data_IF_354526052405
#
_entry.id   IF_354526052405
#
_cell.length_a   1.000
_cell.length_b   1.000
_cell.length_c   1.000
_cell.angle_alpha   90.00
_cell.angle_beta   90.00
_cell.angle_gamma   90.00
#
_symmetry.space_group_name_H-M   'P 1'
#
loop_
_entity.id
_entity.type
_entity.pdbx_description
1 polymer ?
#
# COMPACT_ATOMS: atom_id res chain seq x y z
N UNK A 1 49.25 24.05 40.68
CA UNK A 1 47.94 24.62 40.19
C UNK A 1 48.35 24.73 38.45
N UNK A 2 48.15 23.86 38.16
CA UNK A 2 48.05 23.77 36.14
C UNK A 2 46.93 24.59 35.74
N UNK A 3 47.50 25.26 34.86
CA UNK A 3 46.93 26.02 33.85
C UNK A 3 46.57 25.16 32.71
N UNK A 4 45.22 24.29 32.84
CA UNK A 4 44.10 23.81 31.52
C UNK A 4 44.73 24.66 30.43
N UNK A 5 45.46 24.79 29.36
CA UNK A 5 45.09 25.44 28.12
C UNK A 5 44.30 24.79 27.28
N UNK A 6 43.75 25.85 26.68
CA UNK A 6 42.53 25.92 25.59
C UNK A 6 42.65 24.43 24.69
N UNK A 7 41.71 23.81 24.76
CA UNK A 7 41.77 22.38 24.03
C UNK A 7 41.20 23.16 22.50
N UNK A 8 42.22 22.86 21.75
CA UNK A 8 41.35 22.87 20.15
C UNK A 8 40.69 21.93 19.64
N UNK A 9 39.74 21.55 19.03
CA UNK A 9 39.21 20.83 18.47
C UNK A 9 38.97 21.45 17.12
N UNK A 10 39.94 21.32 16.33
CA UNK A 10 39.86 21.35 14.80
C UNK A 10 39.44 20.30 14.21
N UNK A 11 38.20 20.65 13.76
CA UNK A 11 36.97 19.90 12.73
C UNK A 11 37.39 19.56 11.39
N UNK A 12 37.79 18.48 10.88
CA UNK A 12 38.71 18.70 9.21
C UNK A 12 37.90 19.11 8.48
N UNK A 13 38.23 19.85 7.73
CA UNK A 13 37.91 20.42 6.36
C UNK A 13 36.74 21.78 6.69
N UNK A 14 37.68 23.14 7.03
CA UNK A 14 37.30 24.43 6.32
C UNK A 14 36.33 24.57 7.00
N UNK A 15 35.77 25.01 8.45
CA UNK A 15 35.16 25.34 9.40
C UNK A 15 36.03 26.44 10.04
N UNK A 16 35.70 27.45 10.69
CA UNK A 16 36.35 28.48 11.37
C UNK A 16 36.47 27.18 12.97
N UNK A 17 37.29 26.83 13.60
CA UNK A 17 37.52 26.21 14.80
C UNK A 17 36.72 27.50 15.88
N UNK A 18 35.82 27.26 16.48
CA UNK A 18 35.27 27.99 17.80
C UNK A 18 35.80 28.00 18.87
N UNK A 19 36.70 28.70 19.34
CA UNK A 19 37.26 28.65 20.19
C UNK A 19 36.68 29.09 21.58
N UNK A 20 36.05 28.24 22.69
CA UNK A 20 35.28 28.55 23.88
C UNK A 20 36.67 28.05 25.18
N UNK A 21 36.19 29.52 25.79
CA UNK A 21 37.35 29.45 26.70
C UNK A 21 36.75 28.54 28.05
N UNK A 22 37.46 28.33 28.63
CA UNK A 22 37.01 26.93 29.81
C UNK A 22 35.97 27.62 30.85
N UNK A 23 35.72 29.24 30.57
CA UNK A 23 34.70 30.07 31.45
C UNK A 23 33.49 29.51 30.66
N UNK A 24 33.51 29.58 29.67
CA UNK A 24 32.38 29.93 28.60
C UNK A 24 31.50 28.54 28.15
N UNK A 25 32.76 27.03 28.48
CA UNK A 25 32.11 25.97 28.51
C UNK A 25 31.61 25.53 29.69
N UNK A 26 32.09 25.77 30.97
CA UNK A 26 31.63 25.48 32.50
C UNK A 26 30.05 26.58 32.33
N UNK A 27 29.69 27.62 32.04
CA UNK A 27 28.45 28.45 31.53
C UNK A 27 27.51 27.74 30.84
N UNK A 28 28.04 27.24 29.48
CA UNK A 28 26.98 26.24 28.39
C UNK A 28 26.84 24.71 29.33
N UNK A 29 27.60 24.09 30.10
CA UNK A 29 27.14 22.98 30.59
C UNK A 29 26.40 23.42 31.84
N UNK A 30 26.44 24.58 32.55
CA UNK A 30 25.67 24.98 33.96
C UNK A 30 24.37 24.79 33.32
N UNK A 31 23.74 25.80 32.12
CA UNK A 31 22.66 25.69 31.14
C UNK A 31 22.43 24.79 30.39
N UNK A 32 23.08 23.62 30.19
CA UNK A 32 22.34 22.42 29.42
C UNK A 32 22.13 21.84 30.57
N UNK A 33 23.05 21.55 31.70
CA UNK A 33 22.25 20.73 33.20
C UNK A 33 20.69 21.82 33.19
N UNK A 34 20.63 22.84 33.45
CA UNK A 34 19.43 23.40 33.74
C UNK A 34 18.29 23.33 32.95
N UNK A 35 18.81 22.86 31.72
CA UNK A 35 17.50 22.92 30.40
C UNK A 35 17.23 22.22 29.76
N UNK A 36 18.53 21.80 29.69
CA UNK A 36 18.36 20.12 29.29
C UNK A 36 18.58 20.47 27.22
N UNK A 37 19.15 21.94 27.01
CA UNK A 37 19.74 22.11 25.92
C UNK A 37 20.47 23.11 25.98
N UNK A 38 21.52 22.71 24.54
CA UNK A 38 22.82 23.42 24.73
C UNK A 38 22.68 24.92 24.10
N UNK A 39 23.25 25.97 25.09
CA UNK A 39 23.21 27.52 24.14
C UNK A 39 23.04 27.83 22.44
N UNK A 40 24.02 26.85 22.22
CA UNK A 40 24.61 26.99 21.10
C UNK A 40 23.70 26.34 19.94
N UNK A 41 22.44 25.06 20.43
CA UNK A 41 21.68 24.34 19.63
C UNK A 41 20.59 26.07 19.81
N UNK A 42 20.40 26.55 20.67
CA UNK A 42 19.26 27.39 20.78
C UNK A 42 19.62 28.64 19.83
N UNK A 43 20.77 29.16 19.89
CA UNK A 43 21.05 30.20 19.45
C UNK A 43 21.09 29.88 17.74
N UNK A 44 21.42 28.87 17.44
CA UNK A 44 21.73 27.95 15.71
C UNK A 44 20.18 27.61 15.84
N UNK A 45 19.70 27.21 16.17
CA UNK A 45 17.63 27.56 15.92
C UNK A 45 17.30 28.62 15.94
N UNK A 46 17.53 29.63 16.81
CA UNK A 46 17.28 30.82 16.61
C UNK A 46 17.60 31.57 15.68
N UNK A 47 18.76 31.77 15.03
CA UNK A 47 19.66 32.15 13.95
C UNK A 47 18.93 31.33 12.68
N UNK A 48 18.65 30.28 12.81
CA UNK A 48 17.71 29.26 11.41
C UNK A 48 16.33 29.69 11.43
N UNK A 49 15.39 29.86 12.27
CA UNK A 49 14.11 30.44 12.37
C UNK A 49 14.32 31.56 12.07
N UNK A 50 15.41 32.65 11.82
CA UNK A 50 15.26 34.13 11.85
C UNK A 50 15.31 34.19 10.10
N UNK A 51 16.17 33.00 9.49
CA UNK A 51 16.69 33.12 8.48
C UNK A 51 16.00 31.82 7.59
N UNK A 52 15.24 30.80 8.08
CA UNK A 52 14.81 30.13 6.97
C UNK A 52 13.25 30.86 6.37
N UNK A 53 13.41 30.63 5.24
CA UNK A 53 12.30 30.87 4.12
C UNK A 53 11.13 30.42 4.97
N UNK A 54 10.09 30.78 4.84
CA UNK A 54 8.31 30.42 5.77
C UNK A 54 8.11 29.72 4.41
N UNK A 55 6.86 28.37 4.70
CA UNK A 55 6.22 27.82 3.69
C UNK A 55 5.86 28.74 3.25
N UNK A 56 5.16 28.27 1.93
CA UNK A 56 4.37 29.49 1.13
C UNK A 56 3.35 29.84 1.49
N UNK A 57 2.65 30.64 1.03
CA UNK A 57 1.44 31.73 1.53
C UNK A 57 0.31 30.39 1.19
N UNK A 58 -0.62 30.65 2.24
CA UNK A 58 -1.74 29.55 1.62
C UNK A 58 -2.52 30.28 0.37
N UNK A 59 -3.10 29.20 -0.42
CA UNK A 59 -3.91 29.14 -1.28
C UNK A 59 -4.96 27.97 -1.43
N UNK A 60 -6.52 28.81 -1.13
CA UNK A 60 -7.45 27.96 -1.50
C UNK A 60 -7.64 27.09 -2.67
N UNK A 61 -7.15 27.25 -3.95
CA UNK A 61 -7.12 26.62 -5.44
C UNK A 61 -6.11 25.41 -5.24
N UNK A 62 -5.36 25.31 -4.30
CA UNK A 62 -4.25 24.24 -3.79
C UNK A 62 -5.37 22.92 -3.43
N UNK A 63 -4.88 21.82 -3.56
CA UNK A 63 -5.87 20.53 -3.28
C UNK A 63 -5.26 20.66 -2.07
N UNK A 64 -6.32 20.13 -1.07
CA UNK A 64 -6.36 19.80 0.17
C UNK A 64 -6.99 18.15 0.36
N UNK A 65 -5.89 17.87 1.27
CA UNK A 65 -5.82 16.15 1.90
C UNK A 65 -6.27 16.14 3.07
N UNK A 66 -7.50 15.19 3.56
CA UNK A 66 -7.60 15.05 5.22
C UNK A 66 -6.98 13.69 5.37
N UNK A 67 -6.68 14.09 6.51
CA UNK A 67 -6.43 12.55 7.60
C UNK A 67 -6.90 12.18 8.72
N UNK A 68 -7.98 11.46 9.02
CA UNK A 68 -8.68 10.95 9.97
C UNK A 68 -7.71 10.23 10.82
N UNK A 69 -7.51 10.36 12.05
CA UNK A 69 -6.19 9.63 12.75
C UNK A 69 -7.10 8.71 13.90
N UNK A 70 -6.73 7.69 13.75
CA UNK A 70 -7.36 6.72 14.67
C UNK A 70 -6.66 5.83 15.63
N UNK A 71 -6.85 5.96 16.83
CA UNK A 71 -6.36 5.31 17.63
C UNK A 71 -6.84 4.21 18.51
N UNK A 72 -6.24 2.63 18.97
CA UNK A 72 -6.57 1.39 19.00
C UNK A 72 -6.11 1.22 20.77
N UNK A 73 -7.20 1.60 21.18
CA UNK A 73 -6.37 1.80 22.92
C UNK A 73 -6.35 -0.09 23.65
N UNK A 74 -6.17 -0.35 24.55
CA UNK A 74 -6.00 -1.68 24.89
C UNK A 74 -6.87 -2.53 24.76
N UNK A 75 -7.93 -1.63 25.18
CA UNK A 75 -9.28 -2.99 24.59
C UNK A 75 -10.17 -3.25 23.57
N UNK A 76 -8.61 -2.78 22.40
CA UNK A 76 -9.26 -2.83 21.02
C UNK A 76 -10.58 -1.80 20.45
N UNK A 77 -10.88 -0.87 21.40
CA UNK A 77 -11.65 0.12 20.49
C UNK A 77 -11.04 0.93 19.84
N UNK A 78 -11.80 1.53 18.49
CA UNK A 78 -11.40 2.31 17.82
C UNK A 78 -11.62 3.85 18.21
N UNK A 79 -10.66 4.59 18.47
CA UNK A 79 -11.25 5.97 18.99
C UNK A 79 -10.74 6.82 17.95
N UNK A 80 -11.67 8.05 17.67
CA UNK A 80 -10.91 9.18 16.41
C UNK A 80 -10.07 9.79 17.54
N UNK A 81 -8.86 10.53 17.16
CA UNK A 81 -8.24 11.18 18.30
C UNK A 81 -8.31 12.41 17.10
N UNK A 82 -8.50 12.73 16.27
CA UNK A 82 -8.80 13.88 15.40
C UNK A 82 -8.36 13.61 13.85
N UNK A 83 -8.80 14.55 13.30
CA UNK A 83 -8.64 15.18 11.66
C UNK A 83 -7.55 16.49 11.25
N UNK A 84 -6.29 15.69 10.47
CA UNK A 84 -5.51 16.73 9.75
C UNK A 84 -6.09 17.13 8.60
N UNK A 85 -5.59 18.45 8.16
CA UNK A 85 -5.93 18.71 6.96
C UNK A 85 -4.53 19.69 6.39
N UNK A 86 -4.16 18.86 5.10
CA UNK A 86 -2.89 19.40 4.59
C UNK A 86 -3.41 20.01 3.12
N UNK A 87 -2.83 21.14 3.46
CA UNK A 87 -2.74 21.90 1.66
C UNK A 87 -1.61 21.54 0.81
N UNK A 88 -1.64 21.02 -0.50
CA UNK A 88 -0.49 20.59 -1.04
C UNK A 88 -0.30 21.13 -2.13
N UNK A 89 1.12 21.36 -2.40
CA UNK A 89 2.26 22.06 -3.02
C UNK A 89 2.33 21.47 -4.15
N UNK A 90 1.07 21.16 -5.45
CA UNK A 90 0.93 20.58 -6.10
C UNK A 90 1.75 21.34 -7.43
N UNK A 91 1.45 22.49 -7.49
CA UNK A 91 1.81 24.25 -8.34
C UNK A 91 3.70 24.01 -8.29
N UNK A 92 4.41 23.58 -6.94
CA UNK A 92 5.64 23.99 -6.48
C UNK A 92 6.17 22.30 -6.94
N UNK A 93 5.97 21.34 -6.22
CA UNK A 93 6.27 19.93 -6.19
C UNK A 93 5.36 19.38 -6.94
N UNK A 94 4.84 19.40 -8.64
CA UNK A 94 3.76 18.70 -9.22
C UNK A 94 4.19 17.12 -9.16
N UNK A 95 5.28 16.35 -9.34
CA UNK A 95 4.96 14.89 -9.47
C UNK A 95 5.04 14.51 -7.84
N UNK A 96 5.95 15.01 -6.68
CA UNK A 96 5.38 14.97 -5.22
C UNK A 96 3.98 14.79 -4.80
N UNK A 97 3.69 16.12 -5.48
CA UNK A 97 2.00 16.15 -4.62
C UNK A 97 0.72 15.85 -5.12
N UNK A 98 1.02 14.93 -6.93
CA UNK A 98 0.05 14.29 -7.36
C UNK A 98 0.50 12.88 -6.70
N UNK A 99 1.66 12.50 -6.20
CA UNK A 99 1.56 11.30 -5.82
C UNK A 99 1.22 11.25 -4.38
N UNK A 100 1.11 12.40 -3.65
CA UNK A 100 0.41 12.65 -2.18
C UNK A 100 -0.77 12.55 -2.46
N UNK A 101 -1.62 13.28 -3.21
CA UNK A 101 -2.73 12.85 -3.53
C UNK A 101 -3.67 11.85 -3.98
N UNK A 102 -2.87 10.81 -4.40
CA UNK A 102 -3.20 9.98 -5.78
C UNK A 102 -3.15 8.66 -4.25
N UNK A 103 -2.02 9.08 -3.57
CA UNK A 103 -2.39 7.95 -2.12
C UNK A 103 -3.15 8.24 -1.30
N UNK A 104 -3.64 9.36 -1.06
CA UNK A 104 -4.64 9.82 0.02
C UNK A 104 -6.15 9.32 -0.84
N UNK A 105 -5.99 9.05 -1.62
CA UNK A 105 -7.63 9.21 -2.66
C UNK A 105 -7.50 7.66 -3.10
N UNK A 106 -6.32 6.75 -2.97
CA UNK A 106 -6.70 5.56 -3.69
C UNK A 106 -6.50 5.25 -5.15
N UNK A 107 -6.35 5.94 -5.75
CA UNK A 107 -5.94 6.11 -7.42
C UNK A 107 -5.47 5.91 -8.24
N UNK A 108 -4.47 4.98 -7.25
CA UNK A 108 -2.88 5.17 -8.14
C UNK A 108 -2.71 3.70 -8.89
N UNK A 109 -3.23 3.32 -9.48
CA UNK A 109 -3.08 2.32 -10.31
C UNK A 109 -1.64 2.62 -11.07
N UNK A 110 -1.48 3.85 -11.49
CA UNK A 110 -0.10 3.89 -12.56
C UNK A 110 1.00 4.25 -11.76
N UNK A 111 1.32 3.86 -10.42
CA UNK A 111 2.39 4.32 -9.70
C UNK A 111 2.97 2.95 -9.04
N UNK A 112 2.35 1.90 -9.80
CA UNK A 112 2.83 0.30 -9.70
C UNK A 112 2.36 -0.25 -8.48
N UNK A 113 0.77 0.13 -8.04
CA UNK A 113 0.33 -0.79 -7.23
C UNK A 113 -0.11 0.15 -6.04
N UNK A 114 -1.75 0.51 -5.81
CA UNK A 114 -2.30 0.26 -4.65
C UNK A 114 -1.43 1.04 -3.41
N UNK A 115 -0.38 1.90 -3.53
CA UNK A 115 -0.20 2.61 -1.98
C UNK A 115 -0.74 3.50 -1.76
N UNK A 116 -1.79 3.27 -0.72
CA UNK A 116 -2.77 4.03 -0.11
C UNK A 116 -2.01 4.52 1.38
N UNK A 117 -2.98 5.65 1.89
CA UNK A 117 -2.38 5.89 2.89
C UNK A 117 -3.31 5.28 3.81
N UNK A 118 -4.61 4.79 3.52
CA UNK A 118 -5.59 5.05 4.50
C UNK A 118 -5.24 3.31 5.79
N UNK A 119 -5.51 3.40 6.83
CA UNK A 119 -5.01 1.63 7.24
C UNK A 119 -3.87 1.33 7.27
N UNK A 120 -3.00 2.49 7.05
CA UNK A 120 -1.58 2.90 7.47
C UNK A 120 -1.42 3.37 8.64
N UNK A 121 -0.29 2.35 9.72
CA UNK A 121 -0.09 3.00 10.98
C UNK A 121 1.01 4.08 10.79
N UNK A 122 0.93 4.95 12.33
CA UNK A 122 1.82 6.29 12.08
C UNK A 122 2.86 4.93 13.00
N UNK A 123 3.64 4.99 12.24
CA UNK A 123 4.81 3.91 12.76
C UNK A 123 6.18 4.32 13.60
N UNK A 124 6.09 5.86 13.93
CA UNK A 124 7.28 6.84 14.51
C UNK A 124 6.76 8.09 14.82
N UNK A 125 6.76 8.11 16.06
CA UNK A 125 6.69 9.40 17.04
C UNK A 125 7.82 10.44 17.88
N UNK A 126 8.18 11.33 17.01
CA UNK A 126 9.56 12.31 17.75
C UNK A 126 8.75 13.01 18.53
N UNK A 127 8.87 12.78 19.47
CA UNK A 127 8.22 13.95 20.79
C UNK A 127 8.61 15.26 20.70
N UNK A 128 7.65 15.80 20.45
CA UNK A 128 7.60 17.48 19.95
C UNK A 128 8.57 17.92 18.53
N UNK A 129 8.94 17.11 18.08
CA UNK A 129 9.72 17.03 16.53
C UNK A 129 9.26 16.68 15.20
N UNK A 130 8.48 15.16 15.30
CA UNK A 130 7.99 14.38 14.11
C UNK A 130 7.28 13.69 14.11
N UNK A 131 6.44 13.34 13.28
CA UNK A 131 5.50 11.94 13.35
C UNK A 131 5.49 11.50 12.06
N UNK A 132 5.91 9.96 11.55
CA UNK A 132 6.50 9.31 10.60
C UNK A 132 5.13 8.46 10.16
N UNK A 133 4.38 8.52 8.86
CA UNK A 133 3.64 7.37 8.77
C UNK A 133 3.29 7.12 7.48
N UNK A 134 2.20 6.04 7.05
CA UNK A 134 2.05 5.34 5.56
C UNK A 134 3.42 4.69 5.31
N UNK A 135 3.72 3.87 6.12
CA UNK A 135 4.65 2.41 5.54
C UNK A 135 3.68 1.68 5.55
N UNK A 136 3.81 0.84 4.56
CA UNK A 136 3.41 -0.33 3.75
C UNK A 136 4.34 -1.04 3.55
N UNK A 137 4.22 -2.46 3.68
CA UNK A 137 4.43 -3.80 3.07
C UNK A 137 4.86 -3.57 1.69
N UNK A 138 6.07 -3.77 0.83
CA UNK A 138 6.29 -3.36 -0.28
C UNK A 138 5.68 -5.18 -0.82
N UNK A 139 4.71 -4.85 -1.49
CA UNK A 139 4.12 -5.30 -2.32
C UNK A 139 4.69 -5.58 -3.81
N UNK A 140 5.39 -6.89 -4.47
CA UNK A 140 6.86 -6.82 -6.16
C UNK A 140 7.09 -6.03 -5.73
N UNK A 141 8.27 -5.74 -4.81
CA UNK A 141 9.68 -5.30 -5.22
C UNK A 141 9.46 -3.50 -5.45
N UNK A 142 8.08 -3.40 -6.03
CA UNK A 142 8.07 -1.69 -5.88
C UNK A 142 7.83 -0.59 -4.51
N UNK A 143 8.80 0.10 -4.37
CA UNK A 143 8.83 0.75 -3.06
C UNK A 143 7.72 1.84 -3.03
N UNK A 144 6.82 2.20 -4.08
CA UNK A 144 6.59 3.31 -4.65
C UNK A 144 6.99 4.97 -4.12
N UNK A 145 8.42 4.91 -4.15
CA UNK A 145 9.20 6.03 -4.36
C UNK A 145 9.40 7.25 -4.96
N UNK A 146 8.90 8.38 -4.83
CA UNK A 146 8.94 9.03 -5.76
C UNK A 146 10.05 10.13 -5.32
N UNK A 147 11.24 10.26 -6.44
CA UNK A 147 12.41 10.94 -6.59
C UNK A 147 12.21 12.62 -6.19
N UNK A 148 12.94 12.73 -5.81
CA UNK A 148 13.42 14.48 -4.98
C UNK A 148 13.24 15.16 -6.32
N UNK A 149 12.21 16.36 -6.34
CA UNK A 149 12.13 17.16 -7.64
C UNK A 149 13.48 18.11 -7.24
N UNK A 150 14.36 18.53 -8.28
CA UNK A 150 15.49 19.48 -8.35
C UNK A 150 15.05 21.19 -8.80
N UNK A 151 14.18 21.01 -8.55
CA UNK A 151 13.73 22.69 -8.97
C UNK A 151 14.10 24.11 -7.88
N UNK A 152 14.12 25.23 -8.12
CA UNK A 152 14.83 26.03 -7.78
C UNK A 152 13.96 25.92 -6.18
N UNK A 153 12.54 26.17 -6.14
CA UNK A 153 11.39 26.48 -5.75
C UNK A 153 10.82 25.50 -4.78
N UNK A 154 11.25 23.82 -5.18
CA UNK A 154 11.21 22.80 -4.37
C UNK A 154 12.47 22.76 -3.25
N UNK A 155 13.47 23.00 -3.63
CA UNK A 155 14.44 23.00 -3.04
C UNK A 155 14.66 24.07 -1.78
N UNK A 156 14.26 24.98 -2.23
CA UNK A 156 13.67 26.02 -1.47
C UNK A 156 12.84 26.16 0.01
N UNK A 157 11.91 24.81 0.03
CA UNK A 157 10.81 24.21 0.97
C UNK A 157 10.84 23.68 2.20
N UNK A 158 11.80 24.74 2.96
CA UNK A 158 12.12 24.05 4.63
C UNK A 158 11.20 23.35 5.47
N UNK A 159 11.67 22.15 6.10
CA UNK A 159 10.84 21.18 6.83
C UNK A 159 10.63 22.31 7.98
N UNK A 160 9.73 23.25 8.07
CA UNK A 160 8.78 23.96 9.12
C UNK A 160 8.27 23.40 9.86
N UNK A 161 7.48 23.74 10.82
CA UNK A 161 6.38 23.56 11.98
C UNK A 161 5.44 23.35 10.82
N UNK A 162 4.07 22.23 11.09
CA UNK A 162 3.28 21.71 9.84
C UNK A 162 3.71 21.60 8.56
N UNK A 163 4.67 21.30 8.01
CA UNK A 163 5.66 21.02 7.20
C UNK A 163 5.46 19.20 6.59
N UNK A 164 4.40 18.95 5.54
CA UNK A 164 4.53 17.57 5.32
C UNK A 164 5.33 17.37 4.37
N UNK A 165 6.37 16.52 4.59
CA UNK A 165 7.11 15.77 3.30
C UNK A 165 6.97 14.42 2.80
N UNK A 166 7.27 13.54 1.78
CA UNK A 166 7.65 12.61 1.47
C UNK A 166 9.42 11.78 1.46
N UNK A 167 9.19 10.48 1.69
CA UNK A 167 10.43 10.38 1.73
C UNK A 167 10.83 10.14 0.07
N UNK A 168 12.09 9.97 -0.09
CA UNK A 168 12.76 9.72 -1.67
C UNK A 168 12.75 8.32 -1.34
N UNK A 169 12.47 7.20 -0.42
CA UNK A 169 12.67 5.84 -0.43
C UNK A 169 11.73 5.08 -0.66
N UNK A 170 10.99 5.66 -0.16
CA UNK A 170 9.31 4.98 0.03
C UNK A 170 8.04 5.51 0.23
N UNK A 171 7.15 5.04 0.27
CA UNK A 171 5.60 5.53 0.54
C UNK A 171 5.39 6.45 1.82
N UNK A 172 6.33 6.45 2.61
CA UNK A 172 6.01 7.08 4.33
C UNK A 172 6.40 8.65 3.89
N UNK A 173 5.39 9.44 4.59
CA UNK A 173 5.31 11.06 5.49
C UNK A 173 5.41 11.18 6.25
N UNK A 174 6.15 11.90 6.42
CA UNK A 174 6.47 13.22 7.47
C UNK A 174 5.70 14.04 7.70
N UNK A 175 5.41 14.16 8.80
CA UNK A 175 4.24 15.82 9.62
C UNK A 175 5.62 16.43 10.84
N UNK A 176 6.36 17.41 10.34
CA UNK A 176 6.99 18.38 11.02
C UNK A 176 5.89 18.95 12.58
N UNK A 177 5.90 18.75 13.52
CA UNK A 177 6.10 19.21 14.77
C UNK A 177 6.42 20.55 14.98
N UNK A 178 7.74 20.48 14.86
CA UNK A 178 8.72 21.55 15.18
C UNK A 178 9.31 21.75 13.90
N UNK A 179 10.22 22.46 13.24
CA UNK A 179 11.18 22.59 12.90
C UNK A 179 12.37 21.73 12.48
N UNK A 180 12.41 21.20 11.22
CA UNK A 180 13.49 19.87 10.99
C UNK A 180 14.35 20.14 9.89
N UNK A 181 15.23 21.36 10.17
CA UNK A 181 16.38 21.21 9.03
C UNK A 181 17.14 20.32 8.77
N UNK A 182 17.51 19.06 9.52
CA UNK A 182 17.85 18.15 9.25
C UNK A 182 17.63 17.28 8.32
N UNK A 183 16.00 17.37 7.73
CA UNK A 183 15.35 16.68 6.73
C UNK A 183 15.45 17.10 5.19
N UNK A 184 16.32 18.60 5.24
CA UNK A 184 15.79 19.49 3.86
C UNK A 184 17.31 19.05 3.00
N UNK A 185 16.79 18.64 2.12
CA UNK A 185 17.16 18.14 0.85
C UNK A 185 17.38 16.11 0.79
N UNK A 186 16.84 15.50 2.16
CA UNK A 186 16.43 13.98 2.40
C UNK A 186 15.47 13.87 1.85
N UNK A 187 14.28 14.70 2.81
CA UNK A 187 12.63 14.53 2.20
C UNK A 187 12.25 15.46 1.50
N UNK A 188 11.38 15.44 0.48
CA UNK A 188 10.51 16.34 -0.12
C UNK A 188 9.69 17.07 0.32
N UNK A 189 9.30 18.31 0.70
CA UNK A 189 8.32 19.15 1.21
C UNK A 189 7.04 18.58 -0.15
N UNK A 190 6.22 18.03 0.41
CA UNK A 190 4.71 18.00 -0.30
C UNK A 190 3.45 19.50 -0.28
N UNK A 191 3.42 19.71 1.41
CA UNK A 191 2.46 20.47 1.65
C UNK A 191 2.63 21.46 3.14
N UNK A 192 1.88 21.26 3.69
CA UNK A 192 1.49 22.13 4.37
C UNK A 192 0.22 21.48 5.44
N UNK A 193 0.16 21.62 7.05
CA UNK A 193 -0.97 21.11 8.03
C UNK A 193 -1.41 23.00 8.21
N UNK A 194 -2.84 23.08 7.58
CA UNK A 194 -3.58 24.06 7.63
C UNK A 194 -4.62 23.90 8.83
N UNK A 195 -5.26 22.65 9.77
CA UNK A 195 -5.94 22.33 10.49
C UNK A 195 -5.77 21.24 10.94
N UNK A 196 -5.60 20.45 12.37
CA UNK A 196 -5.30 19.55 13.20
C UNK A 196 -4.13 19.86 13.90
N UNK A 197 -2.85 20.91 13.77
CA UNK A 197 -1.70 20.98 15.12
C UNK A 197 -2.26 20.55 16.41
N UNK A 198 -3.11 20.05 16.59
CA UNK A 198 -3.69 20.46 18.10
C UNK A 198 -3.67 18.82 18.25
N UNK A 199 -3.51 18.70 17.12
CA UNK A 199 -3.96 16.97 17.17
C UNK A 199 -2.81 16.28 16.86
N UNK A 200 -1.74 17.03 16.40
CA UNK A 200 -0.41 16.60 16.07
C UNK A 200 0.29 16.95 17.48
N UNK A 201 0.70 17.64 18.27
CA UNK A 201 0.67 18.19 19.27
C UNK A 201 0.47 17.28 20.23
N UNK A 202 -1.04 16.74 20.68
CA UNK A 202 -1.25 15.98 21.38
C UNK A 202 -1.20 14.23 20.67
N UNK A 203 -0.50 14.09 19.67
CA UNK A 203 0.00 12.43 19.35
C UNK A 203 1.29 12.92 19.40
N UNK A 204 2.25 13.88 19.49
CA UNK A 204 3.63 14.11 19.80
C UNK A 204 3.73 13.46 20.97
N UNK A 205 3.03 13.81 22.12
CA UNK A 205 2.85 13.71 23.78
C UNK A 205 3.00 11.88 23.86
N UNK A 206 2.37 11.54 23.14
CA UNK A 206 2.23 9.92 23.13
C UNK A 206 3.49 9.13 23.61
N UNK A 207 3.25 8.29 24.51
CA UNK A 207 4.10 7.40 24.69
C UNK A 207 4.88 6.49 24.10
N UNK A 208 6.16 6.42 23.86
CA UNK A 208 6.83 6.21 23.17
C UNK A 208 8.33 5.18 23.67
N UNK A 209 8.29 3.51 22.70
CA UNK A 209 9.42 3.01 22.80
C UNK A 209 10.42 3.78 22.64
N UNK A 210 11.63 2.71 22.60
CA UNK A 210 13.19 2.98 22.56
C UNK A 210 13.73 3.11 21.16
N UNK A 211 12.49 2.98 20.25
CA UNK A 211 12.52 3.40 18.97
C UNK A 211 11.53 4.51 18.16
N UNK A 212 11.03 4.56 19.39
CA UNK A 212 9.90 5.81 19.00
C UNK A 212 8.91 5.57 18.41
N UNK A 213 8.76 4.08 18.46
CA UNK A 213 6.81 3.48 17.97
C UNK A 213 6.13 4.03 19.15
N UNK A 214 5.24 4.29 19.01
CA UNK A 214 3.96 4.82 19.89
C UNK A 214 3.53 3.29 20.27
N UNK A 215 3.18 3.47 22.21
CA UNK A 215 2.84 1.93 22.77
C UNK A 215 1.31 2.17 22.28
N UNK A 216 0.79 2.96 21.96
CA UNK A 216 -0.97 2.91 21.56
C UNK A 216 -0.64 2.98 20.30
N UNK A 217 -1.17 2.13 19.18
CA UNK A 217 -1.25 1.98 17.69
C UNK A 217 -2.14 2.85 17.33
N UNK A 218 -1.82 4.07 16.32
CA UNK A 218 -2.50 4.84 15.94
C UNK A 218 -2.16 4.60 14.26
N UNK A 219 -3.41 5.01 13.51
CA UNK A 219 -3.61 4.53 12.32
C UNK A 219 -3.97 5.53 11.46
N UNK A 220 -4.13 5.90 10.10
CA UNK A 220 -4.75 6.53 9.43
C UNK A 220 -6.37 5.79 9.17
N UNK A 221 -7.06 6.48 9.88
CA UNK A 221 -8.51 5.46 9.70
C UNK A 221 -9.17 5.70 8.15
N UNK A 222 -9.42 7.12 7.64
CA UNK A 222 -10.14 7.52 6.30
C UNK A 222 -8.83 8.61 6.01
N UNK A 223 -8.71 8.86 4.88
CA UNK A 223 -8.12 9.95 4.24
C UNK A 223 -8.49 10.39 2.73
N UNK A 224 -8.45 11.05 1.85
CA UNK A 224 -9.37 11.66 0.73
C UNK A 224 -8.99 13.06 0.65
N UNK A 225 -9.20 13.53 -0.70
CA UNK A 225 -9.43 14.91 -0.86
C UNK A 225 -10.44 15.63 -0.27
N UNK A 226 -10.50 16.74 -0.06
CA UNK A 226 -11.25 18.18 0.80
C UNK A 226 -11.14 19.72 0.43
N UNK A 227 -12.26 20.19 0.98
CA UNK A 227 -12.38 21.42 0.72
C UNK A 227 -10.98 22.27 1.75
N UNK A 228 -11.06 23.47 1.74
CA UNK A 228 -9.78 24.24 2.74
C UNK A 228 -10.57 23.99 3.83
N UNK A 229 -11.86 24.15 4.20
CA UNK A 229 -12.16 23.67 5.38
C UNK A 229 -12.51 22.27 5.99
N UNK A 230 -11.89 21.56 5.45
CA UNK A 230 -11.63 20.26 5.42
C UNK A 230 -12.94 19.53 5.53
N UNK A 231 -12.97 17.72 5.60
CA UNK A 231 -13.88 16.78 5.22
C UNK A 231 -15.29 17.25 5.61
N UNK A 232 -15.43 18.10 6.64
CA UNK A 232 -17.08 18.50 6.66
C UNK A 232 -17.23 19.64 6.42
N UNK A 233 -16.34 20.37 5.55
CA UNK A 233 -16.19 21.40 4.39
C UNK A 233 -17.15 21.49 3.34
N UNK A 234 -17.23 22.44 2.77
CA UNK A 234 -17.68 22.69 0.69
C UNK A 234 -17.20 21.36 0.27
N UNK A 235 -15.96 20.79 1.03
CA UNK A 235 -16.15 19.28 -0.27
C UNK A 235 -16.20 17.93 0.17
N UNK A 236 -16.51 18.05 1.36
CA UNK A 236 -17.25 16.59 2.21
C UNK A 236 -18.03 16.03 1.60
N UNK A 237 -19.13 17.02 0.70
CA UNK A 237 -19.94 16.06 -0.05
C UNK A 237 -18.98 15.50 -1.24
N UNK A 238 -18.59 16.48 -2.27
CA UNK A 238 -17.46 15.80 -3.48
C UNK A 238 -16.96 14.63 -2.88
N UNK A 239 -16.27 14.47 -2.06
CA UNK A 239 -15.38 13.17 -1.24
C UNK A 239 -16.22 12.10 -1.05
N UNK A 240 -17.82 12.48 -0.26
CA UNK A 240 -18.49 11.02 -0.13
C UNK A 240 -18.86 10.74 -1.57
N UNK A 241 -18.80 11.48 -2.48
CA UNK A 241 -19.66 11.29 -3.33
C UNK A 241 -18.42 9.97 -4.34
N UNK A 242 -17.14 10.81 -4.33
CA UNK A 242 -16.41 9.68 -5.07
C UNK A 242 -16.08 8.44 -4.31
N UNK A 243 -15.96 8.43 -3.33
CA UNK A 243 -15.69 7.44 -2.37
C UNK A 243 -16.79 6.50 -2.46
N UNK A 244 -18.44 6.52 -2.82
CA UNK A 244 -19.74 5.93 -3.20
C UNK A 244 -19.34 5.50 -4.73
N UNK A 245 -18.98 6.04 -5.76
CA UNK A 245 -18.72 5.69 -6.59
C UNK A 245 -17.40 4.61 -6.47
N UNK A 246 -16.24 4.61 -5.90
CA UNK A 246 -15.04 3.85 -5.75
C UNK A 246 -15.81 2.52 -5.06
N UNK A 247 -16.50 2.48 -4.07
CA UNK A 247 -17.25 2.02 -3.68
C UNK A 247 -17.85 1.07 -4.56
N UNK A 248 -18.57 1.47 -5.45
CA UNK A 248 -19.82 0.67 -6.27
C UNK A 248 -18.77 -0.27 -7.68
N UNK A 249 -18.18 0.43 -7.94
CA UNK A 249 -17.22 0.24 -8.94
C UNK A 249 -16.25 -0.98 -8.64
N UNK A 250 -15.53 -0.97 -7.44
CA UNK A 250 -15.14 -2.01 -6.50
C UNK A 250 -16.08 -3.08 -6.48
N UNK A 251 -17.16 -3.18 -6.18
CA UNK A 251 -18.22 -4.12 -5.60
C UNK A 251 -18.38 -4.52 -7.10
N UNK A 252 -18.83 -4.18 -8.33
CA UNK A 252 -18.72 -4.27 -9.49
C UNK A 252 -17.96 -5.40 -10.20
N UNK A 253 -16.40 -4.89 -9.62
CA UNK A 253 -15.37 -5.64 -10.11
C UNK A 253 -15.51 -6.98 -9.37
N UNK A 254 -15.61 -6.66 -7.84
CA UNK A 254 -15.63 -7.90 -7.58
C UNK A 254 -16.63 -9.16 -7.75
N UNK A 255 -17.79 -8.48 -7.88
CA UNK A 255 -19.08 -9.14 -8.88
C UNK A 255 -18.81 -10.16 -10.16
N UNK A 256 -18.05 -9.44 -10.94
CA UNK A 256 -17.65 -9.85 -12.24
C UNK A 256 -16.82 -11.02 -11.92
N UNK A 257 -15.54 -10.79 -11.42
CA UNK A 257 -14.96 -11.45 -10.79
C UNK A 257 -15.21 -13.12 -10.45
N UNK A 258 -16.27 -12.62 -9.64
CA UNK A 258 -16.80 -13.98 -8.89
C UNK A 258 -17.95 -14.64 -9.50
N UNK A 259 -18.93 -13.86 -10.94
CA UNK A 259 -19.16 -14.63 -12.26
C UNK A 259 -18.59 -15.40 -12.99
N UNK A 260 -16.94 -14.62 -13.19
CA UNK A 260 -16.24 -15.58 -14.13
C UNK A 260 -15.53 -16.90 -13.46
N UNK A 261 -15.30 -16.78 -12.05
CA UNK A 261 -14.46 -17.95 -11.41
C UNK A 261 -15.91 -18.89 -11.43
N UNK A 262 -17.01 -18.67 -10.99
CA UNK A 262 -18.39 -19.53 -11.18
C UNK A 262 -18.62 -20.14 -12.61
N UNK A 263 -18.24 -19.48 -13.49
CA UNK A 263 -18.58 -20.15 -14.99
C UNK A 263 -17.91 -20.70 -15.29
N UNK A 264 -15.75 -20.50 -15.14
CA UNK A 264 -15.10 -21.81 -15.31
C UNK A 264 -15.42 -23.09 -14.00
N UNK A 265 -15.46 -22.36 -13.12
CA UNK A 265 -16.15 -24.03 -12.39
C UNK A 265 -17.21 -24.67 -12.64
N UNK A 266 -18.33 -24.29 -13.21
CA UNK A 266 -19.35 -24.61 -13.57
C UNK A 266 -18.95 -25.51 -14.94
N UNK A 267 -18.05 -24.73 -16.45
CA UNK A 267 -17.05 -25.26 -16.78
C UNK A 267 -16.54 -26.83 -16.98
N UNK A 268 -15.36 -26.74 -16.09
CA UNK A 268 -14.88 -27.50 -15.37
C UNK A 268 -15.35 -28.63 -14.93
N UNK A 269 -16.33 -28.78 -14.22
CA UNK A 269 -17.45 -30.08 -13.99
C UNK A 269 -18.27 -30.37 -15.00
N UNK A 270 -18.61 -29.51 -15.98
CA UNK A 270 -19.02 -29.90 -17.70
C UNK A 270 -18.44 -30.82 -18.00
N UNK A 271 -16.82 -30.76 -18.41
CA UNK A 271 -15.65 -31.28 -18.60
C UNK A 271 -15.70 -32.60 -18.16
N UNK A 272 -15.71 -32.48 -16.53
CA UNK A 272 -15.51 -33.83 -15.67
C UNK A 272 -16.55 -35.22 -15.82
N UNK A 273 -17.71 -34.15 -15.95
CA UNK A 273 -18.80 -34.91 -16.06
C UNK A 273 -18.66 -35.94 -17.66
N UNK A 274 -18.64 -35.37 -18.66
CA UNK A 274 -18.52 -35.02 -19.58
C UNK A 274 -17.25 -36.51 -20.18
N UNK A 275 -15.98 -36.50 -19.40
CA UNK A 275 -15.10 -37.22 -19.01
C UNK A 275 -15.62 -39.13 -18.21
N UNK A 276 -16.26 -38.11 -17.46
CA UNK A 276 -17.08 -39.76 -16.58
C UNK A 276 -18.07 -40.60 -17.43
N UNK A 277 -18.70 -39.80 -18.11
CA UNK A 277 -19.96 -40.16 -19.19
C UNK A 277 -18.76 -40.88 -20.24
N UNK A 278 -18.44 -40.30 -20.77
CA UNK A 278 -17.57 -41.15 -21.63
C UNK A 278 -16.64 -42.56 -20.95
N UNK A 279 -16.03 -42.32 -20.01
CA UNK A 279 -15.41 -43.40 -19.41
C UNK A 279 -16.40 -44.63 -19.00
N UNK A 280 -17.78 -44.38 -18.55
CA UNK A 280 -18.47 -45.38 -18.39
C UNK A 280 -19.04 -46.02 -19.29
N UNK A 281 -19.04 -45.26 -20.52
CA UNK A 281 -19.92 -45.67 -22.29
C UNK A 281 -18.47 -46.78 -22.52
N UNK A 282 -17.12 -46.14 -22.32
CA UNK A 282 -16.06 -47.09 -22.95
C UNK A 282 -16.07 -48.57 -22.17
N UNK A 283 -16.35 -48.33 -20.94
CA UNK A 283 -15.91 -49.49 -20.13
C UNK A 283 -17.33 -50.19 -20.33
N UNK A 284 -18.72 -49.92 -20.85
CA UNK A 284 -19.72 -51.00 -20.27
C UNK A 284 -19.79 -51.64 -22.28
N UNK A 285 -19.19 -50.57 -23.42
CA UNK A 285 -19.24 -51.02 -24.80
C UNK A 285 -17.65 -51.94 -25.04
N UNK A 286 -16.83 -52.41 -23.72
CA UNK A 286 -15.95 -53.33 -23.56
C UNK A 286 -16.25 -54.33 -22.86
N UNK A 287 -17.28 -54.01 -22.23
CA UNK A 287 -17.79 -55.35 -21.13
C UNK A 287 -18.87 -56.51 -22.35
N UNK A 288 -19.01 -55.17 -22.99
CA UNK A 288 -20.26 -56.18 -24.00
C UNK A 288 -19.72 -56.49 -25.05
N UNK A 289 -18.36 -56.23 -25.51
CA UNK A 289 -17.37 -56.96 -26.61
C UNK A 289 -16.90 -58.12 -25.59
N UNK A 290 -16.26 -58.57 -24.58
CA UNK A 290 -15.72 -59.06 -24.06
C UNK A 290 -17.05 -60.26 -23.56
N UNK A 291 -18.47 -59.96 -23.24
CA UNK A 291 -19.34 -61.16 -23.31
C UNK A 291 -19.82 -61.52 -24.65
N UNK A 292 -19.45 -60.56 -25.66
CA UNK A 292 -19.87 -61.31 -26.98
C UNK A 292 -18.60 -62.30 -27.68
N UNK A 293 -17.25 -62.18 -26.99
CA UNK A 293 -16.33 -62.88 -27.12
C UNK A 293 -16.58 -63.99 -26.78
N UNK A 294 -16.90 -64.19 -25.64
CA UNK A 294 -17.16 -65.60 -24.65
C UNK A 294 -18.68 -66.32 -25.09
N UNK A 295 -19.62 -65.81 -25.73
CA UNK A 295 -20.47 -66.35 -26.45
C UNK A 295 -20.26 -66.96 -27.51
N UNK A 296 -19.38 -65.72 -28.70
CA UNK A 296 -18.64 -66.82 -29.67
C UNK A 296 -17.78 -67.93 -29.38
N UNK A 297 -17.02 -67.27 -28.65
CA UNK A 297 -16.29 -68.75 -28.15
C UNK A 297 -16.73 -70.00 -27.44
N UNK A 298 -17.95 -69.95 -27.13
CA UNK A 298 -19.06 -70.67 -26.47
C UNK A 298 -19.49 -71.46 -27.65
N UNK A 299 -20.03 -70.80 -28.47
CA UNK A 299 -20.40 -71.53 -29.67
C UNK A 299 -19.59 -71.90 -30.55
N UNK A 300 -18.32 -71.39 -30.94
CA UNK A 300 -17.57 -72.25 -31.34
C UNK A 300 -16.95 -73.75 -30.88
N UNK A 301 -16.82 -73.43 -29.38
CA UNK A 301 -17.03 -74.51 -28.64
C UNK A 301 -18.50 -75.84 -28.94
N UNK A 302 -19.18 -75.40 -29.09
CA UNK A 302 -20.74 -76.48 -29.13
C UNK A 302 -20.73 -76.75 -30.18
N UNK A 303 -19.97 -75.66 -31.71
CA UNK A 303 -20.16 -75.94 -32.82
C UNK A 303 -19.46 -77.74 -33.57
N UNK A 304 -17.53 -77.06 -32.55
CA UNK A 304 -16.80 -78.34 -33.00
C UNK A 304 -17.11 -79.62 -32.25
N UNK A 305 -18.16 -79.98 -31.23
CA UNK A 305 -18.70 -81.28 -30.89
C UNK A 305 -20.15 -81.37 -31.34
N UNK A 306 -20.59 -80.72 -32.54
CA UNK A 306 -21.87 -81.48 -33.61
C UNK A 306 -20.86 -81.69 -34.99
N UNK A 307 -20.16 -80.62 -35.40
CA UNK A 307 -19.28 -81.40 -36.59
C UNK A 307 -19.03 -82.81 -36.82
N UNK A 308 -18.60 -83.20 -35.11
CA UNK A 308 -18.24 -84.47 -35.47
C UNK A 308 -19.19 -85.83 -35.28
N UNK A 309 -20.14 -85.92 -35.13
CA UNK A 309 -21.18 -86.43 -35.20
C UNK A 309 -22.40 -86.80 -36.61
N UNK A 310 -22.15 -85.57 -37.62
CA UNK A 310 -22.58 -85.73 -38.75
C UNK A 310 -21.96 -85.73 -40.47
N UNK A 311 -21.95 -86.32 -40.62
CA UNK A 311 -20.81 -86.71 -41.87
C UNK A 311 -21.89 -85.85 -42.67
N UNK A 312 -21.61 -85.29 -43.73
CA UNK A 312 -21.32 -84.92 -45.19
C UNK A 312 -23.24 -85.05 -46.00
N UNK A 313 -23.43 -84.36 -46.41
CA UNK A 313 -24.56 -83.75 -47.30
C UNK A 313 -23.68 -82.62 -48.53
N UNK A 314 -23.78 -82.92 -49.67
CA UNK A 314 -23.27 -81.76 -50.44
C UNK A 314 -24.27 -80.70 -50.66
N UNK A 315 -23.89 -79.51 -51.21
CA UNK A 315 -24.88 -78.28 -51.74
C UNK A 315 -25.99 -78.26 -52.77
N UNK A 316 -26.94 -77.08 -52.32
CA UNK A 316 -27.86 -76.93 -53.97
C UNK A 316 -27.78 -75.27 -53.24
N UNK A 317 -27.56 -74.73 -54.90
CA UNK A 317 -27.70 -73.65 -55.19
C UNK A 317 -29.27 -72.98 -55.10
N UNK A 318 -29.01 -71.68 -54.68
CA UNK A 318 -30.23 -71.12 -55.34
C UNK A 318 -29.50 -69.59 -55.08
N UNK A 319 -29.65 -69.00 -56.29
CA UNK A 319 -30.02 -67.64 -56.42
C UNK A 319 -31.26 -67.30 -56.17
N UNK A 320 -31.57 -65.74 -55.24
CA UNK A 320 -32.18 -64.57 -55.89
C UNK A 320 -32.02 -63.45 -55.86
N UNK A 321 -32.20 -62.68 -55.94
CA UNK A 321 -31.69 -60.95 -56.82
C UNK A 321 -33.54 -60.48 -56.34
N UNK A 322 -32.65 -59.46 -55.81
CA UNK A 322 -33.99 -58.29 -55.70
C UNK A 322 -33.62 -57.24 -54.72
N UNK A 323 -33.26 -56.44 -55.14
CA UNK A 323 -33.49 -54.66 -55.13
C UNK A 323 -34.47 -53.92 -54.40
N UNK A 324 -34.01 -52.68 -54.68
CA UNK A 324 -34.66 -51.34 -54.17
C UNK A 324 -35.48 -50.82 -52.98
N UNK A 325 -35.49 -49.87 -52.41
CA UNK A 325 -35.08 -48.78 -52.72
C UNK A 325 -35.88 -47.69 -51.52
N UNK A 326 -35.68 -46.16 -51.25
CA UNK A 326 -36.26 -45.07 -51.03
C UNK A 326 -37.04 -45.09 -49.80
N UNK A 327 -36.66 -44.52 -48.54
CA UNK A 327 -36.81 -42.59 -48.61
C UNK A 327 -36.19 -42.30 -47.23
#
# INVERSE_FOLDING_TARGET
MTKFDSVQISHRKGKQASTYTTAELRKNMAIYKATGVHPELEQRAASSAEAAPGLPASDAERPHVFFELVRITATQLRETVGTLVVEVFEDIVPAAGKAFVLRATGGGAGLGGLVRYENTEIHRVVPGVRIDGGQQSVLNGKTGAVPLEQTAASRGLPHAAGAVSLSAQGPTFTVAVAACPHLDGEQQVVGRVTSGMDVLEKLSEAKVDDDFAPFERVYVGTCGVCGPGGPRGEGAALAAALRAERAAAAAKRAAEERRETKEETKARLARESDALGAGIKRSLADGLRKEGEKRDAKKMKKGGMLDAVLGDVPSDDSDDDASESDE
#
